data_IF_239471559221
#
_entry.id   IF_239471559221
#
_cell.length_a   1.000
_cell.length_b   1.000
_cell.length_c   1.000
_cell.angle_alpha   90.00
_cell.angle_beta   90.00
_cell.angle_gamma   90.00
#
_symmetry.space_group_name_H-M   'P 1'
#
loop_
_entity.id
_entity.type
_entity.pdbx_description
1 polymer ?
#
# COMPACT_ATOMS: atom_id res chain seq x y z
N UNK A 1 24.41 20.99 18.32
CA UNK A 1 25.41 20.20 17.48
C UNK A 1 25.30 18.73 17.05
N UNK A 2 23.82 18.16 17.20
CA UNK A 2 23.72 17.18 17.00
C UNK A 2 22.94 16.79 15.18
N UNK A 3 23.17 17.76 14.75
CA UNK A 3 22.58 17.76 13.31
C UNK A 3 23.61 17.50 12.16
N UNK A 4 25.05 18.11 12.72
CA UNK A 4 25.87 17.38 11.21
C UNK A 4 26.30 15.64 11.65
N UNK A 5 26.04 15.20 12.09
CA UNK A 5 26.28 13.45 12.37
C UNK A 5 25.11 12.65 11.35
N UNK A 6 23.62 13.76 11.67
CA UNK A 6 22.78 13.07 10.75
C UNK A 6 22.87 12.98 9.24
N UNK A 7 23.12 14.39 8.85
CA UNK A 7 23.63 14.80 7.60
C UNK A 7 24.63 13.95 6.76
N UNK A 8 25.75 13.60 7.16
CA UNK A 8 26.87 12.74 6.68
C UNK A 8 25.89 11.25 6.61
N UNK A 9 24.97 10.58 7.57
CA UNK A 9 24.64 9.87 7.42
C UNK A 9 23.95 9.11 6.33
N UNK A 10 23.25 10.12 5.54
CA UNK A 10 22.13 10.00 4.55
C UNK A 10 22.30 10.63 3.66
N UNK A 11 23.28 11.18 3.73
CA UNK A 11 23.92 12.05 2.39
C UNK A 11 22.56 12.94 1.97
N UNK A 12 21.62 13.41 2.82
CA UNK A 12 20.45 14.42 2.63
C UNK A 12 20.35 15.68 3.52
N UNK A 13 20.44 16.84 3.08
CA UNK A 13 20.85 18.15 4.17
C UNK A 13 19.27 18.25 4.76
N UNK A 14 19.19 17.74 5.92
CA UNK A 14 18.03 18.04 7.29
C UNK A 14 18.01 19.68 6.97
N UNK A 15 17.34 20.30 6.69
CA UNK A 15 16.97 21.33 7.59
C UNK A 15 16.00 21.20 8.39
N UNK A 16 16.25 21.01 9.62
CA UNK A 16 15.34 20.69 10.79
C UNK A 16 14.61 21.77 11.19
N UNK A 17 13.52 22.02 10.45
CA UNK A 17 12.81 23.33 10.55
C UNK A 17 12.08 23.01 11.85
N UNK A 18 12.04 23.71 12.90
CA UNK A 18 11.86 23.22 14.71
C UNK A 18 10.28 23.14 14.43
N UNK A 19 9.71 22.12 14.17
CA UNK A 19 8.40 21.53 14.46
C UNK A 19 8.15 21.44 16.00
N UNK A 20 7.65 22.47 17.08
CA UNK A 20 7.66 21.99 18.22
C UNK A 20 5.95 20.50 18.07
N UNK A 21 6.95 19.60 18.78
CA UNK A 21 6.40 18.13 19.38
C UNK A 21 5.48 18.96 20.04
N UNK A 22 3.49 18.37 19.63
CA UNK A 22 2.72 18.06 21.04
C UNK A 22 2.74 17.25 21.93
N UNK A 23 2.59 17.61 23.21
CA UNK A 23 2.44 16.99 24.39
C UNK A 23 1.93 15.35 23.81
N UNK A 24 0.60 15.50 23.30
CA UNK A 24 -0.26 14.61 22.86
C UNK A 24 0.43 13.51 22.18
N UNK A 25 1.20 14.18 21.26
CA UNK A 25 2.03 13.60 19.67
C UNK A 25 2.82 12.56 20.14
N UNK A 26 2.60 11.28 19.34
CA UNK A 26 3.70 10.54 19.26
C UNK A 26 4.61 10.98 18.71
N UNK A 27 6.36 10.00 18.79
CA UNK A 27 7.32 10.23 18.18
C UNK A 27 7.30 10.55 16.81
N UNK A 28 6.27 9.43 16.54
CA UNK A 28 6.14 8.91 15.35
C UNK A 28 5.59 9.52 14.34
N UNK A 29 3.91 10.39 15.23
CA UNK A 29 3.46 11.05 14.28
C UNK A 29 4.15 12.22 14.16
N UNK A 30 4.51 12.70 15.48
CA UNK A 30 5.76 13.86 15.31
C UNK A 30 6.79 13.79 14.09
N UNK A 31 7.66 13.17 13.76
CA UNK A 31 8.27 12.62 12.45
C UNK A 31 7.79 12.55 11.37
N UNK A 32 6.66 11.86 11.19
CA UNK A 32 6.07 11.75 9.85
C UNK A 32 5.79 13.29 9.58
N UNK A 33 4.85 14.56 10.63
CA UNK A 33 4.64 15.45 9.84
C UNK A 33 5.63 16.66 10.14
N UNK A 34 7.18 16.61 10.79
CA UNK A 34 8.28 17.31 10.39
C UNK A 34 8.62 16.56 9.14
N UNK A 35 8.98 15.20 8.47
CA UNK A 35 9.17 14.96 7.65
C UNK A 35 8.38 16.02 6.41
N UNK A 36 7.13 15.76 6.34
CA UNK A 36 6.24 16.44 5.26
C UNK A 36 6.40 17.44 5.17
N UNK A 37 6.75 17.95 6.23
CA UNK A 37 6.77 19.96 6.77
C UNK A 37 8.41 20.19 5.61
N UNK A 38 9.09 19.52 5.92
CA UNK A 38 10.70 19.71 5.74
C UNK A 38 10.80 19.44 3.97
N UNK A 39 9.70 18.74 3.31
CA UNK A 39 10.11 18.32 2.07
C UNK A 39 9.45 19.49 0.80
N UNK A 40 9.07 20.53 1.58
CA UNK A 40 8.06 21.62 1.19
C UNK A 40 7.37 20.85 0.29
N UNK A 41 6.59 19.92 0.34
CA UNK A 41 5.46 19.17 -0.49
C UNK A 41 4.27 20.18 0.11
N UNK A 42 4.39 21.22 -0.73
CA UNK A 42 2.76 21.66 -0.91
C UNK A 42 2.08 20.85 -0.98
N UNK A 43 1.85 20.39 -0.67
CA UNK A 43 0.65 19.20 -0.48
C UNK A 43 -0.56 20.12 -0.21
N UNK A 44 -1.10 20.92 -1.68
CA UNK A 44 -2.32 21.24 -2.72
C UNK A 44 -2.75 20.15 -1.83
N UNK A 45 -4.17 19.92 -1.29
CA UNK A 45 -4.57 18.65 -1.29
C UNK A 45 -4.98 17.90 -2.59
N UNK A 46 -4.82 18.05 -3.84
CA UNK A 46 -4.85 18.31 -5.25
C UNK A 46 -3.71 17.02 -5.50
N UNK A 47 -2.23 17.38 -5.30
CA UNK A 47 -0.91 16.65 -5.60
C UNK A 47 -0.78 15.57 -4.62
N UNK A 48 -1.42 15.44 -3.28
CA UNK A 48 -1.60 14.28 -1.92
C UNK A 48 -2.36 13.17 -3.48
N UNK A 49 -3.79 13.39 -3.19
CA UNK A 49 -4.40 13.00 -3.94
C UNK A 49 -3.94 12.40 -5.43
N UNK A 50 -3.63 12.98 -6.13
CA UNK A 50 -2.31 12.82 -7.79
C UNK A 50 -1.51 11.51 -7.23
N UNK A 51 -0.97 11.72 -6.52
CA UNK A 51 0.44 10.35 -5.85
C UNK A 51 -0.52 9.44 -5.63
N UNK A 52 -1.43 9.78 -4.69
CA UNK A 52 -2.19 8.33 -4.53
C UNK A 52 -2.95 7.77 -5.52
N UNK A 53 -3.68 8.59 -6.54
CA UNK A 53 -4.18 7.89 -7.42
C UNK A 53 -2.94 7.58 -8.57
N UNK A 54 -1.85 7.72 -8.56
CA UNK A 54 -0.76 7.46 -9.31
C UNK A 54 -0.36 5.95 -8.50
N UNK A 55 -0.15 5.88 -7.41
CA UNK A 55 0.11 4.75 -6.66
C UNK A 55 -0.98 3.23 -6.91
N UNK A 56 -2.58 3.61 -7.29
CA UNK A 56 -3.40 3.27 -7.48
C UNK A 56 -3.21 2.23 -8.44
N UNK A 57 -2.98 3.56 -9.86
CA UNK A 57 -3.28 2.93 -11.04
C UNK A 57 -1.71 1.90 -11.19
N UNK A 58 -0.87 2.22 -10.68
CA UNK A 58 0.43 1.26 -10.74
C UNK A 58 0.28 0.02 -10.15
N UNK A 59 -0.98 0.13 -9.13
CA UNK A 59 -1.03 -1.66 -8.33
C UNK A 59 -2.26 -2.30 -9.05
N UNK A 60 -3.13 -1.24 -10.29
CA UNK A 60 -3.87 -1.91 -10.90
C UNK A 60 -3.10 -2.92 -12.26
N UNK A 61 -2.43 -2.09 -13.07
CA UNK A 61 -1.04 -2.21 -13.82
C UNK A 61 -0.32 -3.64 -13.49
N UNK A 62 0.09 -3.68 -12.18
CA UNK A 62 1.06 -4.42 -11.81
C UNK A 62 0.81 -5.77 -10.44
N UNK A 63 -0.75 -6.05 -10.62
CA UNK A 63 -1.00 -6.54 -9.07
C UNK A 63 -0.80 -8.05 -8.99
N UNK A 64 -0.46 -8.55 -9.92
CA UNK A 64 -0.12 -10.11 -10.37
C UNK A 64 1.82 -9.63 -9.89
N UNK A 65 2.30 -8.73 -9.59
CA UNK A 65 3.61 -9.21 -9.16
C UNK A 65 3.63 -8.99 -8.10
N UNK A 66 4.93 -8.94 -7.20
CA UNK A 66 5.24 -9.49 -6.04
C UNK A 66 5.76 -7.89 -5.29
N UNK A 67 5.07 -7.02 -5.44
CA UNK A 67 4.82 -5.70 -5.26
C UNK A 67 5.04 -5.24 -3.61
N UNK A 68 6.59 -5.26 -3.05
CA UNK A 68 6.76 -4.26 -2.30
C UNK A 68 6.14 -2.80 -1.57
N UNK A 69 6.02 -2.48 -0.66
CA UNK A 69 6.31 -1.12 0.01
C UNK A 69 7.04 -0.18 -0.89
N UNK A 70 8.27 -0.48 -0.90
CA UNK A 70 9.56 0.06 -1.55
C UNK A 70 9.55 0.30 -2.50
N UNK A 71 9.02 -0.57 -3.63
CA UNK A 71 8.83 -0.40 -4.84
C UNK A 71 7.61 0.77 -5.40
N UNK A 72 6.48 0.43 -4.80
CA UNK A 72 5.50 2.04 -5.09
C UNK A 72 6.15 3.22 -4.30
N UNK A 73 6.69 2.84 -2.93
CA UNK A 73 7.08 4.11 -2.69
C UNK A 73 8.20 5.24 -3.40
N UNK A 74 8.95 4.38 -4.30
CA UNK A 74 10.10 4.83 -5.17
C UNK A 74 9.52 5.25 -6.19
N UNK A 75 8.07 4.64 -6.65
CA UNK A 75 7.42 5.12 -8.06
C UNK A 75 6.78 6.52 -7.92
N UNK A 76 6.52 6.80 -6.65
CA UNK A 76 5.83 7.98 -6.57
C UNK A 76 6.51 9.16 -5.83
N UNK A 77 7.80 8.81 -5.70
CA UNK A 77 9.15 9.35 -4.77
C UNK A 77 8.86 9.56 -3.36
N UNK A 78 8.00 8.95 -2.85
CA UNK A 78 8.05 9.21 -1.08
C UNK A 78 8.99 7.96 -0.29
N UNK A 79 9.11 8.09 1.04
CA UNK A 79 9.39 6.97 1.68
C UNK A 79 8.39 6.25 1.85
N UNK A 80 8.82 4.90 2.29
CA UNK A 80 7.97 4.09 2.34
C UNK A 80 6.91 4.01 3.55
N UNK A 81 7.58 4.78 4.69
CA UNK A 81 6.58 5.31 6.20
C UNK A 81 5.81 6.26 5.80
N UNK A 82 6.02 7.22 5.19
CA UNK A 82 5.00 8.53 4.55
C UNK A 82 4.12 7.71 3.20
N UNK A 83 4.13 7.12 2.77
CA UNK A 83 3.36 6.73 2.02
C UNK A 83 2.19 5.54 2.83
N UNK A 84 2.69 4.72 3.29
CA UNK A 84 1.47 3.78 3.71
C UNK A 84 0.95 4.30 4.88
N UNK A 85 1.39 5.40 5.51
CA UNK A 85 0.47 6.44 6.24
C UNK A 85 -0.41 7.52 5.64
N UNK A 86 0.27 7.92 4.44
CA UNK A 86 -0.60 8.32 3.91
C UNK A 86 -1.63 7.62 3.05
N UNK A 87 -1.25 6.74 2.42
CA UNK A 87 -2.31 5.94 1.28
C UNK A 87 -3.14 5.48 2.84
N UNK A 88 -3.10 5.03 3.26
CA UNK A 88 -4.20 4.81 4.80
C UNK A 88 -5.02 5.78 5.04
N UNK A 89 -4.49 7.48 5.25
CA UNK A 89 -5.22 8.37 5.32
C UNK A 89 -6.27 9.13 4.09
N UNK A 90 -5.94 8.56 2.87
CA UNK A 90 -6.88 8.88 1.81
C UNK A 90 -7.51 7.61 1.26
N UNK A 91 -7.17 6.39 1.66
CA UNK A 91 -8.31 5.29 1.08
C UNK A 91 -8.33 4.55 2.15
N UNK A 92 -8.50 4.76 3.27
CA UNK A 92 -9.11 4.14 4.93
C UNK A 92 -8.53 2.91 4.75
N UNK A 93 -7.50 2.56 4.22
CA UNK A 93 -7.02 0.87 3.95
C UNK A 93 -5.19 1.08 3.88
N UNK A 94 -4.76 0.01 4.32
CA UNK A 94 -3.34 -0.06 4.17
C UNK A 94 -2.97 -0.73 2.75
N UNK A 95 -1.93 -0.27 2.14
CA UNK A 95 -1.76 -0.63 0.28
C UNK A 95 -1.78 -2.33 0.33
N UNK A 96 -0.86 -2.98 1.15
CA UNK A 96 -1.43 -4.33 0.89
C UNK A 96 -2.67 -4.97 0.99
N UNK A 97 -3.71 -4.58 1.87
CA UNK A 97 -5.29 -4.94 1.80
C UNK A 97 -5.69 -3.98 0.37
N UNK A 98 -5.69 -3.01 0.01
CA UNK A 98 -6.05 -2.50 -1.29
C UNK A 98 -5.45 -3.62 -2.14
N UNK A 99 -4.45 -4.03 -2.34
CA UNK A 99 -3.80 -4.46 -3.19
C UNK A 99 -4.15 -6.23 -3.17
N UNK A 100 -4.29 -6.30 -2.22
CA UNK A 100 -5.25 -7.91 -1.95
C UNK A 100 -6.42 -7.69 -2.46
N UNK A 101 -7.55 -6.82 -2.42
CA UNK A 101 -8.70 -6.53 -2.91
C UNK A 101 -9.04 -6.61 -4.61
N UNK A 102 -7.38 -5.63 -5.13
CA UNK A 102 -7.65 -6.06 -6.80
C UNK A 102 -7.62 -7.52 -7.37
N UNK A 103 -6.52 -8.00 -6.30
CA UNK A 103 -6.01 -9.81 -6.67
C UNK A 103 -7.36 -10.40 -6.07
N UNK A 104 -8.52 -10.18 -5.34
CA UNK A 104 -9.03 -11.13 -4.70
C UNK A 104 -10.90 -10.83 -6.12
N UNK A 105 -10.98 -9.43 -6.58
CA UNK A 105 -11.68 -9.07 -7.75
C UNK A 105 -11.24 -9.58 -8.80
N UNK A 106 -10.28 -9.67 -9.68
CA UNK A 106 -9.70 -10.78 -10.66
C UNK A 106 -9.96 -11.38 -10.63
N UNK A 107 -9.42 -12.48 -9.64
CA UNK A 107 -9.72 -13.99 -9.39
C UNK A 107 -11.30 -14.47 -9.04
N UNK A 108 -11.68 -13.69 -8.69
CA UNK A 108 -13.23 -13.80 -8.54
C UNK A 108 -14.03 -14.00 -10.06
N UNK A 109 -13.53 -13.09 -11.09
CA UNK A 109 -13.72 -12.77 -12.29
C UNK A 109 -12.89 -14.15 -13.09
N UNK A 110 -12.33 -14.98 -12.96
CA UNK A 110 -11.24 -16.13 -13.13
C UNK A 110 -12.32 -17.22 -12.55
N UNK A 111 -12.62 -17.01 -11.14
CA UNK A 111 -13.84 -18.03 -10.79
C UNK A 111 -14.52 -18.70 -11.27
N UNK A 112 -15.39 -17.44 -11.61
CA UNK A 112 -16.34 -17.52 -12.35
C UNK A 112 -16.55 -18.27 -13.80
N UNK A 113 -15.89 -17.70 -14.53
CA UNK A 113 -15.40 -17.59 -16.03
C UNK A 113 -14.44 -19.03 -16.53
N UNK A 114 -13.60 -19.48 -15.68
CA UNK A 114 -12.73 -20.75 -16.16
C UNK A 114 -13.22 -22.05 -15.16
N UNK A 115 -12.91 -22.94 -15.71
CA UNK A 115 -12.72 -24.31 -14.84
C UNK A 115 -11.28 -24.69 -14.19
N UNK A 116 -10.53 -23.64 -14.33
CA UNK A 116 -8.85 -23.68 -13.86
C UNK A 116 -8.83 -23.77 -12.58
N UNK A 117 -7.88 -24.57 -12.14
CA UNK A 117 -7.19 -24.95 -10.37
C UNK A 117 -7.32 -23.91 -10.18
N UNK A 118 -7.99 -23.66 -8.76
CA UNK A 118 -7.79 -22.58 -7.50
C UNK A 118 -7.04 -22.24 -7.25
N UNK A 119 -5.78 -23.05 -6.89
CA UNK A 119 -4.47 -22.50 -7.14
C UNK A 119 -3.90 -22.28 -7.96
N UNK A 120 -4.13 -22.19 -9.48
CA UNK A 120 -3.46 -21.48 -10.91
C UNK A 120 -3.63 -20.03 -10.80
N UNK A 121 -5.36 -20.20 -10.30
CA UNK A 121 -6.16 -18.68 -10.60
C UNK A 121 -5.91 -18.01 -9.53
N UNK A 122 -5.41 -18.37 -7.94
CA UNK A 122 -4.07 -17.57 -6.82
C UNK A 122 -2.95 -17.33 -6.89
N UNK A 123 -2.55 -18.43 -7.45
CA UNK A 123 -1.19 -17.98 -7.94
C UNK A 123 -1.10 -16.71 -9.60
N UNK A 124 -2.57 -17.14 -10.55
CA UNK A 124 -2.06 -16.19 -11.49
C UNK A 124 -2.59 -14.41 -11.23
N UNK A 125 -3.09 -14.64 -10.01
CA UNK A 125 -3.72 -13.39 -9.30
C UNK A 125 -2.67 -12.82 -8.20
N UNK A 126 -1.29 -13.35 -8.40
CA UNK A 126 -0.33 -12.29 -7.16
C UNK A 126 -0.29 -13.73 -5.81
N UNK A 127 -1.43 -13.90 -5.47
CA UNK A 127 -1.14 -14.96 -4.21
C UNK A 127 -0.45 -16.16 -4.14
N UNK A 128 0.73 -15.93 -3.63
CA UNK A 128 1.91 -16.89 -3.01
C UNK A 128 1.98 -18.17 -2.73
N UNK A 129 0.30 -17.98 -1.29
CA UNK A 129 0.40 -19.00 -0.78
C UNK A 129 -1.10 -19.44 -1.04
N UNK A 130 -1.44 -20.67 -1.05
CA UNK A 130 -2.75 -20.76 -1.82
C UNK A 130 -3.68 -20.85 -0.19
N UNK A 131 -3.33 -21.21 0.64
CA UNK A 131 -3.82 -21.31 2.28
C UNK A 131 -4.42 -19.99 2.26
N UNK A 132 -3.42 -18.78 2.13
CA UNK A 132 -3.65 -17.43 2.82
C UNK A 132 -4.49 -17.25 1.91
N UNK A 133 -4.65 -17.17 0.38
CA UNK A 133 -5.70 -17.05 -0.61
C UNK A 133 -6.97 -17.69 0.29
N UNK A 134 -6.76 -18.92 0.35
CA UNK A 134 -8.63 -19.09 0.67
C UNK A 134 -9.01 -18.71 1.72
N UNK A 135 -8.03 -18.18 2.61
CA UNK A 135 -8.59 -17.56 4.19
C UNK A 135 -8.92 -16.12 4.07
N UNK A 136 -8.27 -15.90 3.06
CA UNK A 136 -8.33 -13.93 2.82
C UNK A 136 -9.83 -14.08 1.79
N UNK A 137 -10.24 -15.26 1.10
CA UNK A 137 -11.23 -15.09 0.06
C UNK A 137 -12.65 -14.97 1.06
N UNK A 138 -12.60 -15.96 1.61
CA UNK A 138 -13.47 -16.90 2.72
C UNK A 138 -13.79 -15.57 4.16
N UNK A 139 -13.04 -14.78 3.99
CA UNK A 139 -12.54 -13.62 4.85
C UNK A 139 -13.57 -12.15 4.12
N UNK A 140 -13.25 -12.48 3.62
CA UNK A 140 -14.43 -11.25 2.03
C UNK A 140 -15.23 -12.06 2.19
N UNK A 141 -15.80 -12.86 1.43
CA UNK A 141 -16.84 -13.42 0.84
C UNK A 141 -17.71 -14.13 1.42
N UNK A 142 -17.42 -14.48 2.42
CA UNK A 142 -18.34 -15.51 3.39
C UNK A 142 -18.10 -16.59 3.26
N UNK A 143 -17.40 -17.70 2.20
CA UNK A 143 -17.39 -18.83 1.40
C UNK A 143 -15.63 -18.95 0.83
N UNK A 144 -15.93 -20.62 0.58
CA UNK A 144 -14.52 -20.87 0.25
C UNK A 144 -14.22 -20.59 -1.07
N UNK A 145 -13.18 -20.82 -2.24
CA UNK A 145 -13.33 -20.34 -3.20
C UNK A 145 -13.80 -21.00 -4.05
N UNK A 146 -13.39 -22.96 -3.70
CA UNK A 146 -14.38 -23.60 -4.40
C UNK A 146 -15.95 -23.74 -4.34
N UNK A 147 -16.88 -23.44 -3.10
CA UNK A 147 -17.64 -23.22 -2.85
C UNK A 147 -18.38 -21.85 -3.62
N UNK A 148 -17.72 -20.97 -3.43
CA UNK A 148 -18.30 -20.04 -4.33
C UNK A 148 -18.21 -19.85 -5.77
N UNK A 149 -17.41 -20.70 -6.60
CA UNK A 149 -17.37 -20.94 -8.00
C UNK A 149 -18.51 -21.74 -7.96
N UNK A 150 -18.62 -22.71 -7.35
CA UNK A 150 -20.29 -23.89 -7.66
C UNK A 150 -21.16 -22.83 -7.11
N UNK A 151 -21.30 -21.97 -6.74
CA UNK A 151 -22.36 -20.91 -6.56
C UNK A 151 -22.70 -19.93 -7.90
N UNK A 152 -21.84 -19.09 -8.51
CA UNK A 152 -21.76 -18.14 -9.17
C UNK A 152 -21.22 -18.67 -10.81
N UNK A 153 -20.99 -19.63 -10.84
CA UNK A 153 -20.83 -20.43 -12.50
C UNK A 153 -22.07 -21.32 -12.63
#
# INVERSE_FOLDING_TARGET
>A
RINSSIEDFLGVRFVITYCNRKESESLKDWFDRAYVQQFNIDYDDNSGKALIQKSISYMEEHYQENLSLKDISRIIGLSGSYFSYFFKQQTGKNYIEYLNEIRLEEAMKDLKNSDEKIVVIAQKHGFQNLEYFSRYFKKKTGESPARWRKTNQ
#
